data_IF_259557624300
#
_entry.id   IF_259557624300
#
_cell.length_a   1.000
_cell.length_b   1.000
_cell.length_c   1.000
_cell.angle_alpha   90.00
_cell.angle_beta   90.00
_cell.angle_gamma   90.00
#
_symmetry.space_group_name_H-M   'P 1'
#
loop_
_entity.id
_entity.type
_entity.pdbx_description
1 polymer ?
#
# COMPACT_ATOMS: atom_id res chain seq x y z
N UNK A 1 6.33 14.60 33.15
CA UNK A 1 7.02 13.80 31.55
C UNK A 1 6.40 12.55 31.60
N UNK A 2 5.92 11.23 30.49
CA UNK A 2 5.07 10.28 30.67
C UNK A 2 6.28 9.39 30.29
N UNK A 3 5.99 8.58 31.13
CA UNK A 3 7.33 7.49 31.26
C UNK A 3 7.00 6.83 29.86
N UNK A 4 8.08 6.08 29.17
CA UNK A 4 7.98 5.23 28.14
C UNK A 4 7.04 4.26 28.38
N UNK A 5 6.77 3.16 29.48
CA UNK A 5 6.40 2.29 29.72
C UNK A 5 4.95 2.25 29.94
N UNK A 6 4.54 3.71 30.45
CA UNK A 6 2.98 4.10 30.30
C UNK A 6 2.86 3.93 28.72
N UNK A 7 3.94 4.64 27.66
CA UNK A 7 3.74 4.59 26.51
C UNK A 7 2.89 3.03 25.65
N UNK A 8 3.71 2.17 26.22
CA UNK A 8 3.94 0.74 25.61
C UNK A 8 2.72 0.12 26.31
N UNK A 9 2.07 0.64 27.22
CA UNK A 9 1.11 0.11 27.79
C UNK A 9 -0.10 0.70 27.28
N UNK A 10 -0.17 2.19 27.28
CA UNK A 10 -1.41 2.59 26.29
C UNK A 10 -1.41 2.04 25.17
N UNK A 11 -0.62 2.17 24.72
CA UNK A 11 -0.40 1.48 22.85
C UNK A 11 -0.75 0.12 22.31
N UNK A 12 -0.75 -0.48 23.72
CA UNK A 12 -1.01 -2.30 24.10
C UNK A 12 -2.69 -2.06 24.07
N UNK A 13 -2.92 -0.90 25.10
CA UNK A 13 -4.70 -1.45 25.24
C UNK A 13 -5.29 -0.56 23.96
N UNK A 14 -4.76 0.30 23.53
CA UNK A 14 -5.54 0.77 22.28
C UNK A 14 -5.64 -0.16 21.28
N UNK A 15 -4.83 -1.45 20.86
CA UNK A 15 -4.43 -2.42 19.89
C UNK A 15 -5.74 -3.17 20.49
N UNK A 16 -6.41 -3.20 21.85
CA UNK A 16 -6.75 -4.43 21.80
C UNK A 16 -6.31 -5.51 23.01
N UNK A 17 -4.96 -5.44 22.72
CA UNK A 17 -4.11 -6.66 23.62
C UNK A 17 -3.98 -6.70 24.94
N UNK A 18 -3.79 -8.18 25.06
CA UNK A 18 -3.80 -8.51 26.70
C UNK A 18 -2.29 -8.48 26.84
N UNK A 19 -1.45 -9.08 28.25
CA UNK A 19 -0.24 -8.89 28.26
C UNK A 19 0.60 -10.12 27.87
N UNK A 20 -0.79 -11.41 27.86
CA UNK A 20 -0.16 -12.39 27.23
C UNK A 20 -0.39 -12.57 25.82
N UNK A 21 -1.36 -11.70 25.38
CA UNK A 21 -1.09 -11.58 23.46
C UNK A 21 0.34 -11.01 23.39
N UNK A 22 0.55 -10.03 23.98
CA UNK A 22 1.78 -9.52 23.84
C UNK A 22 2.84 -10.17 23.85
N UNK A 23 2.81 -11.04 25.15
CA UNK A 23 3.62 -12.20 25.10
C UNK A 23 4.06 -13.01 23.88
N UNK A 24 3.01 -13.55 23.31
CA UNK A 24 3.41 -14.58 22.57
C UNK A 24 3.18 -13.92 21.31
N UNK A 25 3.27 -12.53 20.40
CA UNK A 25 3.42 -12.30 19.79
C UNK A 25 4.87 -11.70 19.70
N UNK A 26 5.30 -11.17 20.89
CA UNK A 26 7.30 -10.26 20.22
C UNK A 26 7.91 -11.95 20.89
N UNK A 27 7.38 -12.66 21.60
CA UNK A 27 8.32 -13.42 22.65
C UNK A 27 8.82 -12.97 23.50
N UNK A 28 8.65 -11.97 24.57
CA UNK A 28 8.64 -11.39 25.29
C UNK A 28 7.90 -11.59 26.64
N UNK A 29 9.02 -12.39 27.60
CA UNK A 29 7.99 -12.89 28.65
C UNK A 29 7.14 -11.90 29.14
N UNK A 30 6.12 -12.71 29.79
CA UNK A 30 5.08 -12.42 30.52
C UNK A 30 5.47 -11.27 31.58
N UNK A 31 6.46 -11.73 32.63
CA UNK A 31 6.64 -10.98 33.43
C UNK A 31 7.49 -9.83 33.48
N UNK A 32 8.13 -9.50 32.14
CA UNK A 32 8.87 -8.08 31.99
C UNK A 32 7.82 -7.46 31.71
N UNK A 33 6.52 -7.91 30.96
CA UNK A 33 5.42 -6.84 30.55
C UNK A 33 5.09 -6.45 31.53
N UNK A 34 4.93 -7.39 33.08
CA UNK A 34 4.19 -6.47 33.87
C UNK A 34 5.03 -5.67 34.75
N UNK A 35 6.14 -6.32 35.02
CA UNK A 35 7.20 -5.27 35.44
C UNK A 35 7.27 -3.92 34.61
N UNK A 36 7.07 -3.74 33.54
CA UNK A 36 7.36 -2.76 32.48
C UNK A 36 5.56 -1.88 33.11
N UNK A 37 4.74 -2.88 33.04
CA UNK A 37 2.88 -1.83 33.38
C UNK A 37 2.73 -1.30 34.26
N UNK A 38 3.90 -2.13 35.38
CA UNK A 38 3.89 -1.41 37.02
C UNK A 38 5.03 -0.38 37.00
N UNK A 39 5.78 0.18 36.37
CA UNK A 39 6.77 0.78 36.45
C UNK A 39 7.91 0.74 37.31
N UNK A 40 7.93 -0.84 37.69
CA UNK A 40 9.19 -1.75 38.32
C UNK A 40 10.70 -1.42 37.51
N UNK A 41 10.49 -1.37 36.20
CA UNK A 41 11.70 -1.55 35.34
C UNK A 41 11.14 -0.71 34.24
N UNK A 42 12.14 0.21 33.70
CA UNK A 42 11.82 0.50 32.36
C UNK A 42 13.05 0.21 30.90
N UNK A 43 11.99 -0.02 30.33
CA UNK A 43 13.21 -0.83 29.28
C UNK A 43 14.04 0.28 28.34
N UNK A 44 14.99 -0.48 28.09
CA UNK A 44 15.73 0.52 27.35
C UNK A 44 15.11 1.52 25.72
N UNK A 45 15.35 2.69 25.68
CA UNK A 45 14.97 3.34 25.21
C UNK A 45 14.46 2.99 23.72
N UNK A 46 15.81 2.39 22.95
CA UNK A 46 15.33 1.95 21.66
C UNK A 46 14.17 0.41 21.89
N UNK A 47 14.03 0.09 22.79
CA UNK A 47 13.38 -1.19 22.71
C UNK A 47 11.96 -0.76 22.60
N UNK A 48 11.41 0.09 24.03
CA UNK A 48 10.38 0.80 23.98
C UNK A 48 9.94 1.44 22.59
N UNK A 49 10.73 2.21 22.12
CA UNK A 49 10.22 3.15 20.71
C UNK A 49 10.10 1.92 19.47
N UNK A 50 10.87 0.94 19.63
CA UNK A 50 10.83 -0.29 18.45
C UNK A 50 9.65 -0.84 18.88
N UNK A 51 9.27 -1.23 19.82
CA UNK A 51 7.91 -1.99 20.24
C UNK A 51 6.70 -1.58 20.08
N UNK A 52 6.48 -0.26 20.59
CA UNK A 52 5.49 0.99 19.99
C UNK A 52 5.56 0.74 18.63
N UNK A 53 6.21 1.41 17.58
CA UNK A 53 6.06 1.51 16.08
C UNK A 53 5.81 0.08 15.70
N UNK A 54 6.30 -1.17 16.46
CA UNK A 54 5.65 -2.50 15.96
C UNK A 54 4.14 -2.37 16.30
N UNK A 55 3.75 -2.40 17.66
CA UNK A 55 2.57 -2.75 17.44
C UNK A 55 1.18 -1.71 16.84
N UNK A 56 1.81 -0.55 16.58
CA UNK A 56 1.01 0.21 15.90
C UNK A 56 1.16 -0.13 14.60
N UNK A 57 1.85 -0.06 13.89
CA UNK A 57 1.78 -1.04 12.48
C UNK A 57 1.28 -2.36 12.14
N UNK A 58 1.30 -3.28 13.53
CA UNK A 58 0.53 -4.36 13.69
C UNK A 58 -0.61 -4.15 13.91
N UNK A 59 -1.23 -3.31 14.56
CA UNK A 59 -3.01 -3.00 15.18
C UNK A 59 -3.69 -2.16 14.96
N UNK A 60 -2.39 -0.80 14.40
CA UNK A 60 -3.31 0.77 14.90
C UNK A 60 -3.49 1.46 13.33
N UNK A 61 -2.32 1.01 12.48
CA UNK A 61 -2.10 1.18 10.98
C UNK A 61 -3.58 0.33 10.44
N UNK A 62 -4.84 0.98 10.29
CA UNK A 62 -5.36 1.23 9.12
C UNK A 62 -4.37 1.60 7.78
N UNK A 63 -4.86 0.46 7.40
CA UNK A 63 -4.63 0.28 6.16
C UNK A 63 -4.96 1.49 4.75
N UNK A 64 -5.91 2.61 5.21
CA UNK A 64 -6.60 3.71 4.82
C UNK A 64 -5.04 5.13 4.36
N UNK A 65 -3.73 4.62 4.97
CA UNK A 65 -2.62 5.18 4.37
C UNK A 65 -1.88 5.20 3.03
N UNK A 66 -2.55 3.86 1.98
CA UNK A 66 -2.70 3.44 0.84
C UNK A 66 -3.88 3.95 0.32
N UNK A 67 -4.91 4.58 1.17
CA UNK A 67 -6.19 5.19 0.31
C UNK A 67 -6.46 6.43 0.71
N UNK A 68 -5.59 7.19 0.90
CA UNK A 68 -5.60 8.96 1.55
C UNK A 68 -5.25 9.56 0.27
N UNK A 69 -6.51 8.98 -0.77
CA UNK A 69 -6.47 9.68 -1.82
C UNK A 69 -7.68 9.11 -2.63
N UNK A 70 -8.68 9.34 -1.41
CA UNK A 70 -9.74 9.18 -1.69
C UNK A 70 -10.80 10.78 -1.46
N UNK A 71 -10.63 11.69 -2.28
CA UNK A 71 -11.03 13.04 -1.89
C UNK A 71 -11.77 13.39 -2.67
N UNK A 72 -11.40 12.65 -4.22
CA UNK A 72 -11.88 13.09 -5.77
C UNK A 72 -11.82 12.09 -6.18
N UNK A 73 -13.00 11.12 -7.35
CA UNK A 73 -12.54 10.12 -8.29
C UNK A 73 -11.47 10.61 -9.29
N UNK A 74 -10.20 10.14 -9.21
CA UNK A 74 -9.28 10.59 -10.04
C UNK A 74 -9.45 10.33 -11.32
N UNK A 75 -9.13 10.81 -12.13
CA UNK A 75 -9.99 11.08 -13.43
C UNK A 75 -9.05 10.17 -14.09
N UNK A 76 -9.29 8.65 -14.58
CA UNK A 76 -8.48 7.86 -15.43
C UNK A 76 -8.60 8.18 -16.55
N UNK A 77 -7.38 8.88 -17.36
CA UNK A 77 -7.14 8.92 -18.19
C UNK A 77 -5.92 7.59 -19.17
N UNK A 78 -6.45 7.19 -20.44
CA UNK A 78 -6.38 6.04 -21.28
C UNK A 78 -5.84 6.84 -22.52
N UNK A 79 -4.34 6.15 -22.39
CA UNK A 79 -3.46 6.45 -23.09
C UNK A 79 -2.54 5.79 -24.25
N UNK A 80 -2.78 6.00 -25.47
CA UNK A 80 -1.52 4.93 -26.18
C UNK A 80 -0.02 4.71 -26.17
N UNK A 81 0.56 4.40 -26.41
CA UNK A 81 2.17 3.95 -26.27
C UNK A 81 2.84 5.15 -26.94
N UNK A 82 2.14 6.42 -27.12
CA UNK A 82 2.49 7.43 -27.62
C UNK A 82 2.14 8.86 -26.84
N UNK A 83 1.68 8.49 -25.81
CA UNK A 83 1.32 9.46 -24.26
C UNK A 83 -0.04 10.17 -25.18
N UNK A 84 -1.05 9.61 -26.31
CA UNK A 84 -1.89 10.46 -26.87
C UNK A 84 -3.09 9.91 -25.76
N UNK A 85 -4.39 10.42 -25.90
CA UNK A 85 -5.72 9.75 -25.20
C UNK A 85 -6.27 8.85 -26.68
N UNK A 86 -6.10 7.34 -26.22
CA UNK A 86 -6.78 6.61 -26.94
C UNK A 86 -8.37 6.96 -27.89
N UNK A 87 -8.45 6.52 -28.81
CA UNK A 87 -9.89 6.77 -29.77
C UNK A 87 -10.74 5.92 -29.99
N UNK A 88 -11.78 5.83 -30.03
CA UNK A 88 -12.51 5.05 -30.68
C UNK A 88 -12.76 4.20 -31.81
N UNK A 89 -12.63 3.34 -32.04
CA UNK A 89 -13.41 2.13 -31.10
C UNK A 89 -12.70 1.55 -30.16
N UNK A 90 -11.23 1.83 -29.98
CA UNK A 90 -10.38 1.34 -29.23
C UNK A 90 -10.52 1.71 -27.66
N UNK A 91 -10.72 2.94 -27.30
CA UNK A 91 -11.51 3.36 -25.84
C UNK A 91 -12.54 2.68 -25.38
N UNK A 92 -13.43 2.25 -26.11
CA UNK A 92 -14.52 1.58 -25.74
C UNK A 92 -14.36 0.35 -25.04
N UNK A 93 -13.66 -0.57 -26.11
CA UNK A 93 -12.80 -2.08 -26.23
C UNK A 93 -12.06 -2.04 -24.20
N UNK A 94 -11.18 -0.84 -24.54
CA UNK A 94 -9.89 -1.12 -23.62
C UNK A 94 -10.70 -0.44 -22.17
N UNK A 95 -11.79 0.31 -21.97
CA UNK A 95 -12.19 0.64 -21.19
C UNK A 95 -13.21 -0.60 -20.01
N UNK A 96 -13.89 -1.08 -21.41
CA UNK A 96 -14.50 -2.38 -20.47
C UNK A 96 -13.78 -3.77 -20.26
N UNK A 97 -12.70 -4.22 -20.87
CA UNK A 97 -11.64 -5.15 -20.09
C UNK A 97 -10.59 -4.12 -19.37
N UNK A 98 -10.72 -3.26 -18.63
CA UNK A 98 -9.92 -2.61 -17.71
C UNK A 98 -10.94 -2.31 -16.55
N UNK A 99 -12.43 -2.39 -16.79
CA UNK A 99 -13.55 -2.17 -15.51
C UNK A 99 -13.73 -3.64 -15.60
N UNK A 100 -13.14 -4.83 -16.43
CA UNK A 100 -13.79 -6.63 -15.84
C UNK A 100 -12.54 -6.84 -15.28
N UNK A 101 -11.19 -6.49 -15.20
CA UNK A 101 -10.04 -6.95 -14.79
C UNK A 101 -9.29 -7.68 -15.53
N UNK A 102 -9.37 -7.60 -17.08
CA UNK A 102 -8.85 -8.68 -18.01
C UNK A 102 -7.77 -7.75 -18.25
N UNK A 103 -7.35 -7.68 -17.58
CA UNK A 103 -5.90 -6.85 -18.07
C UNK A 103 -4.67 -7.07 -17.39
N UNK A 104 -3.22 -7.12 -17.79
CA UNK A 104 -2.57 -7.37 -17.05
C UNK A 104 -1.55 -5.49 -16.91
N UNK A 105 -0.77 -5.88 -15.22
CA UNK A 105 -0.02 -4.73 -15.17
C UNK A 105 1.23 -5.23 -15.67
N UNK A 106 1.90 -4.28 -16.78
CA UNK A 106 3.46 -4.43 -16.86
C UNK A 106 3.93 -3.42 -16.13
N UNK A 107 3.94 -2.95 -15.37
CA UNK A 107 4.70 -1.65 -14.48
C UNK A 107 4.23 -0.02 -14.83
N UNK A 108 4.92 0.40 -14.12
CA UNK A 108 5.08 2.00 -14.02
C UNK A 108 6.16 2.80 -14.15
N UNK A 109 6.96 1.87 -14.39
CA UNK A 109 8.81 2.49 -14.37
C UNK A 109 9.61 2.53 -16.09
N UNK A 110 10.20 3.21 -16.51
CA UNK A 110 10.87 3.60 -17.72
C UNK A 110 12.32 3.26 -17.11
N UNK A 111 13.30 2.97 -17.99
CA UNK A 111 14.66 3.48 -18.12
C UNK A 111 15.19 4.76 -19.11
N UNK A 112 15.82 5.09 -18.28
CA UNK A 112 16.41 6.39 -19.27
C UNK A 112 17.86 6.22 -19.65
N UNK A 113 18.22 6.76 -20.98
CA UNK A 113 19.35 6.67 -21.53
C UNK A 113 21.00 6.05 -20.42
N UNK A 114 20.22 6.67 -19.20
CA UNK A 114 21.56 5.74 -18.18
C UNK A 114 21.41 4.85 -17.34
N UNK A 115 20.12 4.14 -18.44
CA UNK A 115 19.76 2.68 -17.88
C UNK A 115 19.02 2.82 -16.28
N UNK A 116 18.92 4.28 -15.47
CA UNK A 116 18.44 4.60 -14.68
C UNK A 116 16.75 4.28 -14.53
N UNK A 117 16.00 3.51 -13.31
CA UNK A 117 14.64 3.48 -13.11
C UNK A 117 13.79 4.44 -12.80
N UNK A 118 13.18 5.36 -13.47
CA UNK A 118 12.32 6.19 -13.58
C UNK A 118 10.59 5.79 -13.68
N UNK A 119 9.66 7.23 -12.54
CA UNK A 119 8.41 6.75 -13.07
C UNK A 119 7.97 7.19 -14.21
N UNK A 120 7.45 6.64 -15.31
CA UNK A 120 6.91 7.04 -16.54
C UNK A 120 5.88 7.41 -16.64
N UNK A 121 6.11 9.14 -17.15
CA UNK A 121 5.43 10.03 -17.41
C UNK A 121 3.84 9.98 -17.92
N UNK A 122 3.82 8.73 -18.54
CA UNK A 122 2.15 8.59 -18.76
C UNK A 122 1.80 7.18 -17.69
N UNK A 123 2.18 7.11 -16.97
CA UNK A 123 1.51 6.02 -16.14
C UNK A 123 2.07 4.47 -16.22
N UNK A 124 1.04 4.08 -15.43
CA UNK A 124 0.83 2.21 -15.75
C UNK A 124 0.63 1.60 -16.95
N UNK A 125 1.35 0.69 -16.91
CA UNK A 125 1.28 -0.05 -18.59
C UNK A 125 0.63 -0.89 -18.25
N UNK A 126 -0.71 -1.65 -19.23
CA UNK A 126 -1.45 -2.31 -18.99
C UNK A 126 -1.48 -3.27 -20.44
N UNK A 127 -1.60 -4.36 -20.34
CA UNK A 127 -2.32 -5.38 -21.66
C UNK A 127 -3.46 -5.58 -21.08
N UNK A 128 -4.08 -5.63 -22.33
CA UNK A 128 -5.24 -6.57 -22.29
C UNK A 128 -5.19 -7.88 -22.73
N UNK A 129 -5.92 -8.62 -21.83
CA UNK A 129 -6.18 -10.17 -21.97
C UNK A 129 -7.59 -10.33 -22.52
N UNK A 130 -7.16 -11.41 -23.70
CA UNK A 130 -8.18 -11.67 -24.21
C UNK A 130 -9.17 -10.69 -25.15
N UNK A 131 -8.17 -9.61 -26.00
CA UNK A 131 -8.64 -8.77 -26.81
C UNK A 131 -9.71 -8.94 -27.83
N UNK A 132 -10.38 -10.05 -28.11
CA UNK A 132 -11.03 -10.42 -28.98
C UNK A 132 -12.37 -10.44 -28.28
N UNK A 133 -12.47 -10.74 -27.20
CA UNK A 133 -14.18 -10.41 -26.50
C UNK A 133 -14.67 -8.73 -26.68
N UNK A 134 -13.42 -7.96 -26.86
CA UNK A 134 -13.56 -6.86 -26.70
C UNK A 134 -13.45 -5.98 -28.39
N UNK A 135 -13.50 -6.94 -29.32
CA UNK A 135 -12.80 -6.11 -30.45
C UNK A 135 -12.38 -5.26 -30.42
N UNK A 136 -10.41 -5.83 -29.92
CA UNK A 136 -9.52 -5.05 -29.97
C UNK A 136 -8.50 -6.31 -30.58
N UNK A 137 -7.32 -5.74 -31.30
CA UNK A 137 -6.36 -6.53 -31.81
C UNK A 137 -5.30 -6.97 -30.59
N UNK A 138 -4.73 -8.42 -30.95
CA UNK A 138 -4.25 -9.14 -29.90
C UNK A 138 -2.82 -8.13 -29.41
N UNK A 139 -2.41 -8.38 -28.82
CA UNK A 139 -0.97 -7.58 -27.61
C UNK A 139 -1.40 -6.24 -27.55
N UNK A 140 -2.50 -5.64 -27.71
CA UNK A 140 -3.14 -4.27 -27.62
C UNK A 140 -2.18 -3.48 -26.08
N UNK A 141 -1.95 -2.96 -26.10
CA UNK A 141 -1.06 -2.55 -24.73
C UNK A 141 -1.80 -0.82 -24.52
N UNK A 142 -2.21 -0.29 -23.37
CA UNK A 142 -1.99 1.36 -23.02
C UNK A 142 -1.91 1.54 -22.14
N UNK A 143 -2.00 2.92 -21.96
CA UNK A 143 -1.37 3.50 -20.29
C UNK A 143 -2.58 3.82 -19.39
N UNK A 144 -3.09 3.50 -18.41
CA UNK A 144 -3.59 4.62 -17.70
C UNK A 144 -2.85 5.82 -16.96
N UNK A 145 -3.30 6.71 -16.71
CA UNK A 145 -2.69 7.86 -16.20
C UNK A 145 -3.96 8.35 -15.19
N UNK A 146 -3.57 8.17 -13.55
CA UNK A 146 -4.28 9.23 -13.25
C UNK A 146 -4.09 10.85 -12.89
N UNK A 147 -5.39 11.58 -13.12
CA UNK A 147 -5.51 12.81 -12.84
C UNK A 147 -6.29 13.13 -12.10
#
# INVERSE_FOLDING_TARGET
MTSLTQKIKGVRKMAGLTQQDLSKLYGIPKRTIEEWDRGAYEPPEYVANLLIDRIKADFLYDHSEKKKDLSAPKKLIFLNNFGKPLKEPVLSGVKRAYDDGKVQNLGSDTFDEEDNCRQDPKGKLYLVLEPENYGLDMGITFYVKEV
#
